data_IF_557203986962
#
_entry.id   IF_557203986962
#
_cell.length_a   1.000
_cell.length_b   1.000
_cell.length_c   1.000
_cell.angle_alpha   90.00
_cell.angle_beta   90.00
_cell.angle_gamma   90.00
#
_symmetry.space_group_name_H-M   'P 1'
#
loop_
_entity.id
_entity.type
_entity.pdbx_description
1 polymer ?
#
# COMPACT_ATOMS: atom_id res chain seq x y z
N UNK A 1 8.29 -2.17 -20.73
CA UNK A 1 7.45 -1.24 -20.81
C UNK A 1 8.56 -0.24 -20.44
N UNK A 2 9.20 0.92 -21.18
CA UNK A 2 9.30 2.09 -20.58
C UNK A 2 9.10 2.86 -19.29
N UNK A 3 9.76 4.03 -18.66
CA UNK A 3 8.80 4.99 -17.71
C UNK A 3 7.86 5.39 -18.02
N UNK A 4 8.29 5.81 -19.58
CA UNK A 4 7.74 6.88 -20.34
C UNK A 4 5.86 6.71 -19.90
N UNK A 5 5.46 5.63 -20.04
CA UNK A 5 4.21 4.91 -19.96
C UNK A 5 3.76 4.21 -18.88
N UNK A 6 4.47 4.81 -17.70
CA UNK A 6 4.01 4.95 -16.36
C UNK A 6 3.76 6.09 -15.40
N UNK A 7 4.62 7.21 -16.29
CA UNK A 7 4.60 8.44 -15.74
C UNK A 7 3.41 9.56 -16.23
N UNK A 8 1.94 9.24 -15.33
CA UNK A 8 0.96 10.33 -15.98
C UNK A 8 1.03 11.44 -16.80
N UNK A 9 2.03 12.19 -16.56
CA UNK A 9 2.54 13.35 -16.69
C UNK A 9 3.71 13.50 -17.84
N UNK A 10 3.99 12.73 -17.93
CA UNK A 10 4.93 11.97 -19.09
C UNK A 10 4.90 13.15 -20.44
N UNK A 11 4.26 13.47 -21.23
CA UNK A 11 3.67 14.37 -22.38
C UNK A 11 3.38 15.35 -21.96
N UNK A 12 3.17 15.94 -21.25
CA UNK A 12 3.28 17.46 -20.77
C UNK A 12 4.19 18.16 -20.31
N UNK A 13 5.43 17.38 -19.98
CA UNK A 13 7.05 17.58 -20.09
C UNK A 13 7.58 18.34 -20.71
N UNK A 14 8.51 19.67 -21.17
CA UNK A 14 9.19 19.67 -21.52
C UNK A 14 10.61 18.92 -21.80
N UNK A 15 11.33 19.03 -23.13
CA UNK A 15 12.34 18.20 -23.27
C UNK A 15 13.63 18.05 -22.17
N UNK A 16 13.96 19.13 -21.98
CA UNK A 16 14.57 19.15 -20.78
C UNK A 16 14.65 18.62 -19.36
N UNK A 17 13.20 18.36 -18.99
CA UNK A 17 12.58 18.17 -17.74
C UNK A 17 12.72 16.11 -18.31
N UNK A 18 12.35 15.93 -19.27
CA UNK A 18 12.19 14.43 -19.87
C UNK A 18 13.57 14.04 -19.62
N UNK A 19 14.66 14.55 -19.95
CA UNK A 19 15.90 14.19 -19.87
C UNK A 19 16.77 13.97 -18.85
N UNK A 20 16.04 14.97 -18.15
CA UNK A 20 16.56 15.28 -16.59
C UNK A 20 16.05 13.87 -15.97
N UNK A 21 14.61 13.84 -16.05
CA UNK A 21 14.25 12.65 -14.88
C UNK A 21 14.74 10.88 -15.76
N UNK A 22 15.11 11.24 -17.48
CA UNK A 22 15.72 10.22 -17.61
C UNK A 22 17.01 10.03 -17.18
N UNK A 23 17.65 10.51 -17.13
CA UNK A 23 19.24 10.52 -16.58
C UNK A 23 19.49 10.29 -15.68
N UNK A 24 18.64 10.45 -14.75
CA UNK A 24 18.36 10.13 -12.95
C UNK A 24 17.76 9.49 -12.63
N UNK A 25 16.68 8.64 -13.47
CA UNK A 25 16.05 7.50 -12.86
C UNK A 25 16.94 6.11 -12.20
N UNK A 26 16.43 5.95 -11.64
CA UNK A 26 17.13 5.00 -10.51
C UNK A 26 16.22 3.57 -10.74
N UNK A 27 16.63 2.40 -11.31
CA UNK A 27 15.64 1.37 -11.24
C UNK A 27 16.14 0.16 -9.90
N UNK A 28 15.54 -0.17 -9.17
CA UNK A 28 15.68 -1.40 -8.55
C UNK A 28 14.47 -2.36 -8.27
N UNK A 29 15.81 -3.73 -7.95
CA UNK A 29 14.54 -4.36 -7.60
C UNK A 29 14.97 -4.55 -6.43
N UNK A 30 13.53 -5.46 -5.45
CA UNK A 30 13.71 -6.01 -4.17
C UNK A 30 12.84 -7.13 -4.36
N UNK A 31 13.25 -7.67 -2.98
CA UNK A 31 12.37 -9.04 -2.69
C UNK A 31 11.76 -8.73 -1.51
N UNK A 32 10.16 -9.82 -1.84
CA UNK A 32 9.73 -9.80 -0.55
C UNK A 32 10.10 -9.64 0.46
N UNK A 33 9.14 -8.87 1.66
CA UNK A 33 10.33 -8.93 3.03
C UNK A 33 11.03 -7.30 3.09
N UNK A 34 11.72 -6.83 1.99
CA UNK A 34 12.64 -5.72 2.08
C UNK A 34 11.87 -4.60 2.50
N UNK A 35 12.59 -3.95 3.50
CA UNK A 35 11.83 -2.69 3.94
C UNK A 35 12.69 -1.42 3.16
N UNK A 36 11.69 -0.56 2.38
CA UNK A 36 12.39 0.22 1.41
C UNK A 36 12.83 1.60 1.68
N UNK A 37 11.42 1.92 2.45
CA UNK A 37 11.59 3.59 3.14
C UNK A 37 11.01 2.81 5.24
N UNK A 38 12.04 3.35 5.76
CA UNK A 38 11.32 3.60 7.60
C UNK A 38 11.78 4.95 7.65
N UNK A 39 10.80 5.55 8.08
CA UNK A 39 10.61 6.52 8.60
C UNK A 39 11.59 7.89 8.29
N UNK A 40 11.18 9.19 8.86
CA UNK A 40 11.88 10.13 8.69
C UNK A 40 13.61 10.85 8.10
N UNK A 41 13.78 10.02 8.22
CA UNK A 41 15.59 9.83 8.07
C UNK A 41 16.48 9.44 7.08
N UNK A 42 15.33 9.01 6.19
CA UNK A 42 15.64 8.54 4.53
C UNK A 42 14.52 8.98 3.73
N UNK A 43 15.55 9.90 3.03
CA UNK A 43 14.69 10.50 1.96
C UNK A 43 14.70 9.58 0.49
N UNK A 44 14.17 8.30 0.11
CA UNK A 44 14.21 7.67 -0.75
C UNK A 44 13.80 7.74 -1.73
N UNK A 45 13.37 9.40 -2.48
CA UNK A 45 12.57 9.88 -3.43
C UNK A 45 11.47 8.98 -3.70
N UNK A 46 10.82 9.94 -4.75
CA UNK A 46 9.56 9.05 -5.26
C UNK A 46 9.85 7.73 -5.91
N UNK A 47 9.13 7.22 -5.62
CA UNK A 47 8.87 4.97 -5.97
C UNK A 47 7.27 5.11 -6.96
N UNK A 48 7.58 4.41 -8.23
CA UNK A 48 6.75 4.02 -8.74
C UNK A 48 7.15 2.60 -9.28
N UNK A 49 5.88 1.66 -8.66
CA UNK A 49 5.80 0.90 -9.09
C UNK A 49 5.51 0.05 -10.48
N UNK A 50 6.81 -0.77 -11.10
CA UNK A 50 6.91 -1.24 -12.22
C UNK A 50 6.25 -2.66 -12.32
N UNK A 51 6.29 -3.14 -11.03
CA UNK A 51 5.92 -4.83 -11.30
C UNK A 51 5.55 -5.21 -9.73
N UNK A 52 4.80 -5.85 -8.80
CA UNK A 52 4.84 -6.07 -7.85
C UNK A 52 3.77 -5.57 -6.90
N UNK A 53 4.36 -5.32 -5.59
CA UNK A 53 3.35 -5.07 -4.88
C UNK A 53 4.40 -4.63 -3.47
N UNK A 54 3.49 -3.44 -2.73
CA UNK A 54 4.30 -2.59 -1.80
C UNK A 54 3.10 -2.51 -0.92
N UNK A 55 3.18 -2.12 0.70
CA UNK A 55 2.48 -2.16 1.63
C UNK A 55 3.26 -1.06 2.01
N UNK A 56 2.27 0.51 2.31
CA UNK A 56 2.63 1.59 3.51
C UNK A 56 1.83 1.36 4.71
N UNK A 57 2.78 1.37 5.67
CA UNK A 57 1.94 0.91 7.05
C UNK A 57 2.83 1.97 7.99
N UNK A 58 1.63 2.48 9.44
CA UNK A 58 2.78 2.51 10.30
C UNK A 58 2.73 2.04 10.93
N UNK A 59 3.75 2.24 12.41
CA UNK A 59 4.01 1.57 13.67
C UNK A 59 3.88 2.17 14.80
N UNK A 60 3.27 1.18 15.88
CA UNK A 60 3.31 1.79 16.98
C UNK A 60 4.37 2.02 17.75
N UNK A 61 4.25 2.51 19.02
CA UNK A 61 5.28 2.69 20.46
C UNK A 61 5.25 0.90 20.55
N UNK A 62 4.27 0.04 20.43
CA UNK A 62 4.10 -1.20 21.08
C UNK A 62 4.62 -2.48 20.06
N UNK A 63 4.92 -1.73 19.04
CA UNK A 63 5.71 -2.44 17.96
C UNK A 63 3.99 -3.04 16.80
N UNK A 64 2.86 -2.66 17.42
CA UNK A 64 1.83 -2.89 16.59
C UNK A 64 1.82 -2.11 14.97
N UNK A 65 1.61 -2.90 13.42
CA UNK A 65 1.45 -2.35 12.52
C UNK A 65 -0.17 -1.92 11.78
N UNK A 66 -0.22 -1.14 11.28
CA UNK A 66 -1.52 -0.76 10.57
C UNK A 66 -0.81 -0.47 9.00
N UNK A 67 -1.61 -1.36 8.25
CA UNK A 67 -1.59 -0.87 6.90
C UNK A 67 -2.62 0.86 6.83
N UNK A 68 -1.57 1.30 6.13
CA UNK A 68 -2.39 2.55 5.31
C UNK A 68 -2.97 2.60 4.12
N UNK A 69 -2.29 2.09 2.96
CA UNK A 69 -2.81 1.37 1.68
C UNK A 69 -1.96 0.47 1.12
N UNK A 70 -1.69 -0.07 0.04
CA UNK A 70 -1.23 -0.46 -0.54
C UNK A 70 -0.97 -0.14 -2.36
N UNK A 71 0.31 -0.33 -2.72
CA UNK A 71 0.76 -0.24 -3.88
C UNK A 71 1.05 -1.38 -5.11
N UNK A 72 0.32 -1.35 -5.80
CA UNK A 72 0.44 -2.04 -6.91
C UNK A 72 1.22 -1.34 -8.39
N UNK A 73 0.87 -2.22 -9.84
CA UNK A 73 1.76 -1.66 -11.00
C UNK A 73 1.00 -0.66 -11.34
N UNK A 74 2.14 0.47 -11.68
CA UNK A 74 1.65 1.78 -12.12
C UNK A 74 1.40 2.78 -10.94
N UNK A 75 1.59 2.64 -9.96
CA UNK A 75 1.29 3.37 -8.39
C UNK A 75 2.74 4.04 -8.13
N UNK A 76 1.89 5.28 -7.41
CA UNK A 76 3.43 6.04 -6.83
C UNK A 76 3.46 6.34 -5.93
N UNK A 77 4.59 6.38 -5.05
CA UNK A 77 4.85 6.36 -3.76
C UNK A 77 5.09 8.05 -3.46
N UNK A 78 4.65 8.83 -2.69
CA UNK A 78 5.02 10.15 -2.65
C UNK A 78 4.88 10.16 -1.17
N UNK A 79 5.04 9.34 -0.21
CA UNK A 79 5.53 9.29 1.24
C UNK A 79 6.83 8.91 1.28
N UNK A 80 7.43 8.03 0.49
CA UNK A 80 8.84 7.68 0.48
C UNK A 80 9.64 9.24 0.35
N UNK A 81 9.59 9.83 0.00
CA UNK A 81 9.82 11.30 -0.58
C UNK A 81 9.40 12.57 0.33
N UNK A 82 9.32 12.03 1.44
CA UNK A 82 8.74 12.94 2.92
C UNK A 82 9.41 14.49 2.90
N UNK A 83 10.79 14.37 2.56
CA UNK A 83 11.41 15.49 1.94
C UNK A 83 10.83 16.85 1.48
N UNK A 84 10.08 16.12 0.55
CA UNK A 84 9.59 17.11 -0.69
C UNK A 84 8.39 17.51 -0.01
N UNK A 85 7.51 17.10 0.85
CA UNK A 85 6.35 17.47 1.85
C UNK A 85 7.11 17.90 3.04
N UNK A 86 7.36 19.18 2.84
CA UNK A 86 8.08 19.80 4.55
C UNK A 86 6.83 19.49 5.60
N UNK A 87 5.65 19.19 5.47
CA UNK A 87 4.45 19.06 6.58
C UNK A 87 4.27 17.97 7.21
N UNK A 88 4.49 16.50 6.36
CA UNK A 88 4.27 15.33 6.93
C UNK A 88 5.35 15.18 8.42
N UNK A 89 4.56 15.01 9.86
CA UNK A 89 4.70 14.73 11.15
C UNK A 89 4.18 13.35 11.39
N UNK A 90 3.92 12.30 10.42
CA UNK A 90 4.09 10.99 11.04
C UNK A 90 5.53 9.81 9.80
N UNK A 91 5.49 8.73 10.79
CA UNK A 91 6.67 8.02 10.34
C UNK A 91 5.90 7.29 9.37
N UNK A 92 5.85 6.64 8.59
CA UNK A 92 5.39 5.94 7.24
C UNK A 92 7.01 4.21 7.19
N UNK A 93 6.57 3.41 7.24
CA UNK A 93 7.27 2.18 6.94
C UNK A 93 6.96 1.66 5.44
N UNK A 94 7.17 1.78 4.38
CA UNK A 94 7.24 1.12 2.30
C UNK A 94 8.08 0.02 2.98
N UNK A 95 6.91 -1.44 2.53
CA UNK A 95 7.91 -2.81 2.15
C UNK A 95 7.12 -3.41 1.33
N UNK A 96 8.17 -4.25 0.72
CA UNK A 96 7.88 -5.20 -0.14
C UNK A 96 7.19 -6.60 0.03
N UNK A 97 5.77 -6.92 -0.60
CA UNK A 97 4.81 -7.40 -0.23
C UNK A 97 4.95 -8.67 -1.38
N UNK A 98 5.29 -8.44 -2.22
CA UNK A 98 5.78 -9.60 -3.44
C UNK A 98 7.48 -9.14 -3.64
N UNK A 99 7.79 -9.63 -4.71
CA UNK A 99 9.13 -9.42 -5.32
C UNK A 99 8.86 -8.10 -6.31
N UNK A 100 9.30 -7.71 -6.36
CA UNK A 100 8.88 -5.85 -6.86
C UNK A 100 10.05 -5.16 -7.69
N UNK A 101 9.90 -4.80 -9.08
CA UNK A 101 10.42 -3.98 -9.65
C UNK A 101 10.02 -2.58 -9.82
N UNK A 102 10.90 -1.63 -9.38
CA UNK A 102 10.23 -0.34 -9.30
C UNK A 102 11.39 0.69 -10.20
N UNK A 103 10.99 1.75 -10.52
CA UNK A 103 11.66 3.27 -10.58
C UNK A 103 11.85 4.01 -9.26
N UNK A 104 12.69 4.69 -8.95
CA UNK A 104 13.41 5.37 -8.06
C UNK A 104 13.29 6.95 -8.93
N UNK A 105 12.38 7.63 -8.83
CA UNK A 105 13.08 9.04 -9.26
C UNK A 105 13.31 10.26 -7.43
N UNK A 106 14.56 10.46 -7.95
CA UNK A 106 15.67 11.28 -6.55
C UNK A 106 14.15 12.55 -5.96
N UNK A 107 14.22 12.48 -5.14
CA UNK A 107 13.22 13.76 -4.43
C UNK A 107 13.74 15.30 -5.05
N UNK A 108 14.80 15.33 -4.78
CA UNK A 108 15.86 16.60 -5.33
C UNK A 108 14.99 17.35 -7.04
N UNK A 109 15.37 16.19 -7.85
CA UNK A 109 15.21 15.95 -9.16
C UNK A 109 13.51 16.40 -9.20
N UNK A 110 12.36 15.46 -8.41
CA UNK A 110 11.22 15.95 -8.58
C UNK A 110 10.90 17.32 -8.22
N UNK A 111 11.19 17.49 -7.20
CA UNK A 111 11.26 18.62 -6.29
C UNK A 111 11.54 20.27 -7.50
N UNK A 112 12.32 19.62 -8.06
CA UNK A 112 12.71 20.68 -8.97
C UNK A 112 11.95 20.83 -10.34
N UNK A 113 11.26 19.78 -10.79
CA UNK A 113 10.24 20.10 -11.54
C UNK A 113 8.78 20.05 -11.25
N UNK A 114 8.77 19.72 -10.40
CA UNK A 114 7.45 20.20 -9.54
C UNK A 114 7.22 21.70 -9.56
N UNK A 115 8.44 22.62 -8.93
CA UNK A 115 8.48 24.00 -9.05
C UNK A 115 8.14 24.60 -10.18
N UNK A 116 8.80 23.85 -11.76
CA UNK A 116 8.67 24.42 -12.95
C UNK A 116 7.40 24.02 -13.92
N UNK A 117 6.65 23.23 -13.59
CA UNK A 117 5.74 22.34 -14.10
C UNK A 117 4.52 22.26 -13.29
N UNK A 118 3.58 23.05 -14.04
CA UNK A 118 2.25 23.60 -13.27
C UNK A 118 1.54 21.48 -13.47
N UNK A 119 1.88 20.58 -14.39
CA UNK A 119 1.06 19.48 -14.55
C UNK A 119 2.00 18.84 -13.86
N UNK A 120 2.86 18.64 -13.16
CA UNK A 120 3.49 17.88 -12.10
C UNK A 120 3.12 18.14 -11.03
N UNK A 121 2.83 19.53 -10.64
CA UNK A 121 2.23 20.30 -9.28
C UNK A 121 1.14 19.80 -9.00
N UNK A 122 0.17 19.85 -9.97
CA UNK A 122 -1.59 19.42 -9.67
C UNK A 122 -1.40 17.59 -9.48
N UNK A 123 -0.90 17.11 -10.35
CA UNK A 123 -0.77 15.49 -10.41
C UNK A 123 -0.08 14.99 -9.34
N UNK A 124 0.80 15.86 -8.36
CA UNK A 124 1.14 15.45 -7.25
C UNK A 124 0.20 15.79 -5.92
N UNK A 125 -0.43 16.72 -6.25
CA UNK A 125 -1.81 17.37 -5.38
C UNK A 125 -2.88 16.31 -5.11
N UNK A 126 -3.37 15.79 -6.59
CA UNK A 126 -3.88 14.98 -7.13
C UNK A 126 -3.27 13.32 -5.86
N UNK A 127 -2.65 13.24 -6.40
CA UNK A 127 -1.83 11.46 -5.50
C UNK A 127 -2.06 12.23 -4.10
N UNK A 128 -1.78 13.25 -3.62
CA UNK A 128 -1.91 13.35 -2.01
C UNK A 128 -3.47 13.80 -1.55
N UNK A 129 -4.25 14.28 -2.80
CA UNK A 129 -5.81 14.26 -2.29
C UNK A 129 -6.25 12.95 -2.45
N UNK A 130 -6.05 11.65 -3.29
CA UNK A 130 -6.14 9.76 -3.06
C UNK A 130 -5.92 9.69 -1.61
N UNK A 131 -4.48 10.08 -1.78
CA UNK A 131 -3.54 9.36 -0.62
C UNK A 131 -4.03 9.61 1.40
N UNK A 132 -4.74 11.14 0.57
CA UNK A 132 -5.70 11.27 2.25
C UNK A 132 -7.31 10.93 2.49
N UNK A 133 -7.32 10.72 1.39
CA UNK A 133 -9.03 9.33 0.99
C UNK A 133 -8.93 8.35 1.41
N UNK A 134 -7.58 8.01 0.65
CA UNK A 134 -7.40 6.05 1.83
C UNK A 134 -7.57 6.69 3.31
N UNK A 135 -6.23 6.99 3.55
CA UNK A 135 -6.22 6.71 5.21
C UNK A 135 -7.56 7.40 6.13
N UNK A 136 -8.67 8.58 5.21
CA UNK A 136 -9.78 8.87 5.84
C UNK A 136 -10.62 8.15 5.83
N UNK A 137 -11.01 6.68 4.96
CA UNK A 137 -11.29 5.90 4.54
C UNK A 137 -11.15 4.85 5.69
N UNK A 138 -9.91 4.72 5.87
CA UNK A 138 -9.42 3.55 6.93
C UNK A 138 -9.43 4.38 8.29
N UNK A 139 -9.91 5.49 8.48
CA UNK A 139 -10.34 5.98 10.07
C UNK A 139 -11.64 5.40 9.98
N UNK A 140 -11.98 5.86 9.30
CA UNK A 140 -13.95 5.56 9.28
C UNK A 140 -14.16 3.64 9.51
N UNK A 141 -13.28 3.09 8.76
CA UNK A 141 -13.22 1.62 8.75
C UNK A 141 -12.93 0.84 10.55
N UNK A 142 -11.70 1.93 10.81
CA UNK A 142 -11.33 1.50 12.54
C UNK A 142 -12.54 1.94 13.58
N UNK A 143 -13.13 3.18 13.36
CA UNK A 143 -13.96 3.87 14.22
C UNK A 143 -15.58 3.57 14.34
N UNK A 144 -15.94 2.99 13.07
CA UNK A 144 -17.56 2.23 12.57
C UNK A 144 -17.02 1.37 12.47
N UNK A 145 -16.30 0.48 11.86
CA UNK A 145 -16.37 -0.72 11.65
C UNK A 145 -15.85 -2.18 12.87
N UNK A 146 -17.05 -3.13 13.53
CA UNK A 146 -16.51 -4.12 14.20
C UNK A 146 -15.30 -4.97 13.25
N UNK A 147 -14.63 -5.49 14.49
CA UNK A 147 -13.32 -6.63 13.58
C UNK A 147 -13.97 -7.51 12.84
N UNK A 148 -14.54 -8.18 12.81
CA UNK A 148 -15.51 -9.34 12.23
C UNK A 148 -15.66 -8.80 10.58
N UNK A 149 -16.53 -7.75 10.65
CA UNK A 149 -16.78 -6.58 9.45
C UNK A 149 -14.99 -6.48 8.26
N UNK A 150 -14.42 -6.05 9.75
CA UNK A 150 -13.18 -5.47 9.03
C UNK A 150 -11.84 -6.80 8.06
N UNK A 151 -12.32 -7.77 8.94
CA UNK A 151 -11.35 -9.52 9.00
C UNK A 151 -12.37 -10.11 7.69
N UNK A 152 -13.75 -9.72 7.40
CA UNK A 152 -14.49 -10.15 6.39
C UNK A 152 -14.36 -9.41 5.15
N UNK A 153 -13.78 -7.86 4.90
CA UNK A 153 -13.24 -7.10 4.20
C UNK A 153 -11.97 -7.34 3.94
N UNK A 154 -11.55 -7.94 4.87
CA UNK A 154 -9.56 -8.07 4.26
C UNK A 154 -9.69 -9.31 3.33
N UNK A 155 -10.37 -10.43 3.70
CA UNK A 155 -9.97 -11.70 3.32
C UNK A 155 -11.24 -11.38 1.87
N UNK A 156 -11.89 -10.87 1.69
CA UNK A 156 -12.68 -10.86 0.50
C UNK A 156 -11.91 -9.61 -0.73
N UNK A 157 -11.14 -8.95 0.09
CA UNK A 157 -9.94 -7.78 -0.76
C UNK A 157 -8.91 -9.01 -1.54
N UNK A 158 -8.13 -9.89 -0.47
CA UNK A 158 -7.22 -10.38 -0.37
C UNK A 158 -7.36 -11.47 -1.88
N UNK A 159 -8.84 -12.18 -1.77
CA UNK A 159 -9.27 -12.93 -2.99
C UNK A 159 -9.18 -12.33 -3.75
N UNK A 160 -9.53 -11.34 -4.08
CA UNK A 160 -9.51 -10.11 -5.40
C UNK A 160 -8.18 -9.87 -6.07
N UNK A 161 -7.13 -10.36 -5.02
CA UNK A 161 -5.89 -9.43 -5.38
C UNK A 161 -5.25 -10.86 -5.35
N UNK A 162 -5.26 -11.72 -5.04
CA UNK A 162 -4.62 -13.36 -5.53
C UNK A 162 -5.51 -13.83 -6.48
N UNK A 163 -6.75 -13.49 -6.88
CA UNK A 163 -7.03 -14.20 -7.94
C UNK A 163 -7.71 -15.74 -7.63
N UNK A 164 -7.85 -15.81 -6.29
CA UNK A 164 -8.17 -17.24 -6.16
C UNK A 164 -9.01 -17.19 -4.39
N UNK A 165 -9.65 -18.54 -4.48
CA UNK A 165 -10.47 -18.46 -2.91
C UNK A 165 -9.50 -19.13 -2.36
N UNK A 166 -8.33 -19.65 -1.91
CA UNK A 166 -7.08 -20.23 -1.04
C UNK A 166 -6.24 -18.97 -0.89
N UNK A 167 -6.12 -18.72 0.07
CA UNK A 167 -5.52 -17.77 0.53
C UNK A 167 -4.07 -18.00 1.37
N UNK A 168 -3.06 -18.01 1.08
CA UNK A 168 -1.56 -17.90 1.85
C UNK A 168 -1.34 -17.07 2.97
N UNK A 169 -2.03 -17.22 3.58
CA UNK A 169 -1.49 -16.14 4.80
C UNK A 169 -1.77 -16.61 6.03
N UNK A 170 -0.86 -15.69 6.97
CA UNK A 170 -0.97 -15.98 8.32
C UNK A 170 -1.80 -15.06 9.05
N UNK A 171 -2.04 -15.69 10.24
CA UNK A 171 -2.95 -15.02 11.16
C UNK A 171 -2.31 -13.79 11.78
N UNK A 172 -0.86 -13.64 12.04
CA UNK A 172 -0.49 -12.69 12.04
C UNK A 172 0.05 -11.24 11.10
N UNK A 173 -0.01 -12.02 9.89
CA UNK A 173 -0.18 -11.31 8.61
C UNK A 173 -1.31 -10.39 8.44
N UNK A 174 -2.76 -10.60 8.68
CA UNK A 174 -3.82 -10.39 8.88
C UNK A 174 -3.84 -9.34 10.04
N UNK A 175 -3.17 -9.73 11.20
CA UNK A 175 -3.15 -8.80 12.31
C UNK A 175 -2.67 -7.69 12.41
N UNK A 176 -1.37 -7.54 11.70
CA UNK A 176 -0.38 -6.81 10.99
C UNK A 176 -1.11 -5.64 10.22
N UNK A 177 -2.14 -5.97 8.72
CA UNK A 177 -2.98 -5.33 8.16
C UNK A 177 -3.74 -4.11 9.19
N UNK A 178 -4.72 -5.18 10.11
CA UNK A 178 -5.92 -4.80 10.80
C UNK A 178 -5.56 -4.03 12.02
N UNK A 179 -4.48 -3.91 12.15
CA UNK A 179 -3.45 -2.95 13.50
C UNK A 179 -4.34 -3.58 14.52
N UNK A 180 -4.49 -5.04 14.74
CA UNK A 180 -4.85 -6.05 15.64
C UNK A 180 -3.89 -6.72 16.22
N UNK A 181 -4.28 -8.11 17.52
CA UNK A 181 -3.29 -9.15 18.14
C UNK A 181 -3.73 -10.32 17.09
N UNK A 182 -2.97 -11.22 17.01
CA UNK A 182 -2.92 -12.29 16.51
C UNK A 182 -3.78 -13.26 16.89
N UNK A 183 -3.61 -12.98 18.56
CA UNK A 183 -4.55 -14.21 18.88
C UNK A 183 -6.33 -13.70 18.76
N UNK A 184 -6.61 -12.11 18.67
CA UNK A 184 -8.15 -11.98 18.09
C UNK A 184 -8.45 -12.56 16.79
N UNK A 185 -7.50 -12.16 15.72
CA UNK A 185 -7.64 -12.64 14.70
C UNK A 185 -8.25 -13.91 14.50
N UNK A 186 -7.17 -14.85 15.26
CA UNK A 186 -7.07 -16.54 15.64
C UNK A 186 -8.77 -16.67 15.71
N UNK A 187 -9.31 -15.93 17.37
CA UNK A 187 -10.68 -16.06 18.14
C UNK A 187 -11.55 -15.95 16.38
N UNK A 188 -11.48 -15.05 15.89
CA UNK A 188 -12.04 -14.53 14.77
C UNK A 188 -11.95 -15.44 13.73
N UNK A 189 -11.28 -15.84 13.42
CA UNK A 189 -10.95 -16.98 12.09
C UNK A 189 -11.82 -18.04 12.69
N UNK A 190 -11.64 -18.51 14.07
CA UNK A 190 -12.11 -19.74 14.10
C UNK A 190 -13.70 -19.42 13.95
N UNK A 191 -14.08 -18.47 14.87
CA UNK A 191 -15.88 -18.16 14.39
C UNK A 191 -15.94 -18.20 13.14
N UNK A 192 -15.35 -17.62 12.19
CA UNK A 192 -15.69 -18.06 11.07
C UNK A 192 -15.95 -19.20 10.42
N UNK A 193 -14.76 -20.06 10.80
CA UNK A 193 -14.78 -21.64 10.64
C UNK A 193 -15.96 -22.10 10.99
N UNK A 194 -16.16 -22.00 12.67
CA UNK A 194 -17.35 -23.02 12.89
C UNK A 194 -18.78 -22.13 11.83
N UNK A 195 -18.56 -21.39 11.96
CA UNK A 195 -19.89 -20.70 10.91
C UNK A 195 -20.17 -21.05 9.42
N UNK A 196 -18.80 -21.83 9.25
CA UNK A 196 -18.64 -22.42 7.90
C UNK A 196 -18.47 -21.58 6.63
N UNK A 197 -18.05 -20.34 7.35
CA UNK A 197 -17.55 -18.97 6.15
C UNK A 197 -16.02 -19.79 5.36
N UNK A 198 -15.25 -20.25 6.64
CA UNK A 198 -14.11 -20.48 5.63
C UNK A 198 -13.22 -21.75 6.67
N UNK A 199 -12.93 -21.98 5.50
CA UNK A 199 -11.81 -23.58 6.37
C UNK A 199 -10.67 -22.81 6.42
N UNK A 200 -9.88 -23.33 8.23
CA UNK A 200 -8.51 -22.86 8.16
C UNK A 200 -7.84 -24.23 7.76
N UNK A 201 -6.70 -23.82 7.27
CA UNK A 201 -5.62 -25.21 7.49
C UNK A 201 -4.07 -24.69 7.70
N UNK A 202 -3.12 -25.56 7.69
CA UNK A 202 -1.96 -25.22 8.65
C UNK A 202 -1.02 -23.60 7.11
N UNK A 203 -1.01 -22.22 7.51
CA UNK A 203 -0.64 -21.35 6.87
C UNK A 203 -1.62 -21.05 5.88
N UNK A 204 -3.09 -21.56 5.79
CA UNK A 204 -3.79 -21.30 4.40
C UNK A 204 -5.26 -20.75 5.11
N UNK A 205 -5.98 -20.26 4.61
CA UNK A 205 -7.06 -19.98 4.69
C UNK A 205 -8.11 -20.31 3.46
N UNK A 206 -8.84 -20.46 3.23
CA UNK A 206 -10.33 -21.25 1.91
C UNK A 206 -11.53 -20.57 2.57
N UNK A 207 -11.86 -19.64 1.63
CA UNK A 207 -13.04 -19.34 1.63
C UNK A 207 -13.66 -19.83 1.03
N UNK A 208 -15.01 -20.61 1.95
CA UNK A 208 -15.93 -21.29 1.61
C UNK A 208 -17.38 -20.27 0.79
N UNK A 209 -18.06 -19.50 1.62
CA UNK A 209 -19.23 -19.04 1.41
C UNK A 209 -18.85 -16.79 1.58
N UNK A 210 -18.13 -16.77 0.12
CA UNK A 210 -17.78 -15.19 0.07
C UNK A 210 -19.09 -14.21 -0.06
N UNK A 211 -20.55 -14.96 -0.60
CA UNK A 211 -21.28 -14.31 -0.58
C UNK A 211 -22.16 -13.66 1.02
N UNK A 212 -21.72 -14.76 1.99
CA UNK A 212 -22.05 -14.44 3.27
C UNK A 212 -21.32 -13.55 4.17
N UNK A 213 -19.83 -13.86 3.70
CA UNK A 213 -18.37 -12.68 4.19
C UNK A 213 -18.83 -10.96 3.67
N UNK A 214 -19.53 -11.10 2.20
CA UNK A 214 -20.17 -9.79 1.73
C UNK A 214 -20.81 -9.28 2.42
N UNK A 215 -22.41 -9.99 3.08
CA UNK A 215 -23.21 -9.79 3.54
C UNK A 215 -22.93 -9.32 5.08
N UNK A 216 -22.40 -10.06 5.91
CA UNK A 216 -21.27 -9.60 6.92
C UNK A 216 -20.47 -8.04 7.22
N UNK A 217 -19.67 -7.88 6.35
CA UNK A 217 -19.25 -6.38 5.72
C UNK A 217 -19.81 -5.65 5.68
N UNK A 218 -21.27 -5.89 5.17
CA UNK A 218 -22.05 -4.55 4.88
C UNK A 218 -23.31 -3.90 5.99
N UNK A 219 -23.47 -5.27 7.12
CA UNK A 219 -24.35 -5.14 7.81
C UNK A 219 -23.95 -4.21 9.12
#
# INVERSE_FOLDING_TARGET
>A
MSFENYFPVWNELNTAQKKLLSDNLITQHVKKGTVIHNGNLDCTGLLLVKFGQLRTYILSDEGREITLYRLFDMDMCLLSASCIIQSIQFEVTIEAEKDTDLWIIPAEIYKGIMKESAPVANYTNELMATRFSDVMWLIEQIMWKSLDKRVASFLLEETSIEGANELKITHETIANHLGSHREVITRMLRYFQDEGLVRLSRGKITILDSKRLETLQKS
#
